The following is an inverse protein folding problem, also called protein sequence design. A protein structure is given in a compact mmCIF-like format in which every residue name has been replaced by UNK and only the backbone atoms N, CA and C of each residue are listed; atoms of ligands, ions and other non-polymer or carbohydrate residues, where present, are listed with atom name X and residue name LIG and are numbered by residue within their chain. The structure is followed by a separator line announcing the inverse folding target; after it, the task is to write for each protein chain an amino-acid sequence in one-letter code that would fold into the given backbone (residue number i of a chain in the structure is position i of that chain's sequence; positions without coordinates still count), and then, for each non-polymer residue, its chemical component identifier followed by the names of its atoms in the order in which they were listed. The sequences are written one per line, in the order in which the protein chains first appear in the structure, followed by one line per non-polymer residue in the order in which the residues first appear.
data_IF_829583682340
#
_entry.id   IF_829583682340
#
_cell.length_a   1.000
_cell.length_b   1.000
_cell.length_c   1.000
_cell.angle_alpha   90.00
_cell.angle_beta   90.00
_cell.angle_gamma   90.00
#
_symmetry.space_group_name_H-M   'P 1'
#
loop_
_entity.id
_entity.type
_entity.pdbx_description
1 polymer ?
#
# COMPACT_ATOMS: atom_id res chain seq x y z
N UNK A 1 27.20 -19.44 -15.58
CA UNK A 1 26.20 -19.45 -16.32
C UNK A 1 25.45 -18.84 -16.57
N UNK A 2 24.83 -18.21 -17.60
CA UNK A 2 23.68 -16.60 -17.64
C UNK A 2 22.50 -17.78 -17.28
N UNK A 3 21.57 -17.64 -16.24
CA UNK A 3 20.55 -18.68 -16.35
C UNK A 3 19.24 -17.98 -17.29
N UNK A 4 19.11 -18.67 -18.65
CA UNK A 4 18.51 -18.20 -19.70
C UNK A 4 16.89 -18.19 -18.80
N UNK A 5 16.13 -16.66 -19.08
CA UNK A 5 14.93 -16.54 -18.28
C UNK A 5 13.72 -17.32 -18.84
N UNK A 6 14.30 -18.43 -19.91
CA UNK A 6 13.41 -19.16 -20.75
C UNK A 6 13.05 -20.52 -19.73
N UNK A 7 14.06 -20.96 -19.07
CA UNK A 7 14.26 -22.02 -18.22
C UNK A 7 13.45 -21.91 -16.81
N UNK A 8 12.83 -20.82 -16.65
CA UNK A 8 11.86 -20.34 -15.52
C UNK A 8 11.14 -20.79 -15.53
N UNK A 9 10.10 -22.08 -14.90
CA UNK A 9 8.94 -21.93 -15.12
C UNK A 9 7.86 -21.36 -14.10
N UNK A 10 6.93 -20.86 -14.88
CA UNK A 10 6.07 -19.90 -13.83
C UNK A 10 5.61 -18.49 -14.94
N UNK A 11 4.67 -17.70 -14.27
CA UNK A 11 4.04 -16.42 -14.58
C UNK A 11 5.15 -15.78 -14.17
N UNK A 12 5.96 -14.94 -14.88
CA UNK A 12 7.25 -14.02 -14.17
C UNK A 12 6.23 -12.93 -12.67
N UNK A 13 5.39 -12.49 -13.16
CA UNK A 13 5.19 -11.03 -12.28
C UNK A 13 4.81 -11.87 -10.94
N UNK A 14 5.01 -13.10 -11.02
CA UNK A 14 4.74 -13.74 -9.02
C UNK A 14 6.00 -14.71 -8.49
N UNK A 15 7.26 -14.63 -9.64
CA UNK A 15 8.71 -15.36 -9.59
C UNK A 15 9.31 -14.25 -8.61
N UNK A 16 10.00 -14.65 -7.73
CA UNK A 16 10.71 -14.24 -6.77
C UNK A 16 11.94 -13.37 -7.05
N UNK A 17 12.40 -12.06 -6.57
CA UNK A 17 13.47 -11.55 -7.40
C UNK A 17 14.84 -12.53 -7.81
N UNK A 18 15.06 -13.15 -6.48
CA UNK A 18 16.35 -13.89 -6.33
C UNK A 18 16.18 -14.52 -7.08
N UNK A 19 14.91 -15.65 -7.55
CA UNK A 19 15.16 -16.52 -8.43
C UNK A 19 15.40 -16.45 -10.17
N UNK A 20 14.97 -15.02 -10.72
CA UNK A 20 15.74 -14.76 -11.33
C UNK A 20 17.08 -14.83 -12.03
N UNK A 21 18.08 -13.94 -10.66
CA UNK A 21 19.00 -14.14 -10.16
C UNK A 21 19.88 -15.82 -10.27
N UNK A 22 19.08 -16.89 -10.04
CA UNK A 22 19.39 -18.09 -10.19
C UNK A 22 19.78 -18.67 -8.96
N UNK A 23 19.12 -17.92 -8.09
CA UNK A 23 19.02 -18.81 -6.55
C UNK A 23 18.15 -20.16 -6.73
N UNK A 24 18.41 -20.88 -5.72
CA UNK A 24 18.07 -22.59 -5.47
C UNK A 24 16.61 -22.24 -4.57
N UNK A 25 15.49 -23.10 -5.13
CA UNK A 25 14.44 -22.70 -4.42
C UNK A 25 14.46 -22.91 -3.00
N UNK A 26 13.89 -21.92 -2.12
CA UNK A 26 13.27 -22.22 -1.05
C UNK A 26 12.32 -21.45 -0.71
N UNK A 27 11.66 -21.66 0.50
CA UNK A 27 10.38 -21.28 1.12
C UNK A 27 9.80 -20.11 1.18
N UNK A 28 10.67 -19.17 1.00
CA UNK A 28 10.70 -18.07 1.34
C UNK A 28 10.23 -17.36 0.05
N UNK A 29 10.44 -17.93 -0.80
CA UNK A 29 10.09 -17.76 -2.88
C UNK A 29 8.94 -18.24 -2.79
N UNK A 30 8.03 -19.21 -2.24
CA UNK A 30 6.63 -19.35 -2.05
C UNK A 30 5.66 -18.40 -1.49
N UNK A 31 6.23 -17.51 -0.24
CA UNK A 31 5.76 -16.85 0.28
C UNK A 31 5.75 -15.81 -0.16
N UNK A 32 6.79 -15.34 -1.07
CA UNK A 32 6.79 -14.36 -2.15
C UNK A 32 5.73 -14.24 -3.00
N UNK A 33 5.48 -15.42 -3.70
CA UNK A 33 4.46 -15.67 -4.66
C UNK A 33 2.97 -15.64 -3.90
N UNK A 34 2.83 -16.08 -2.93
CA UNK A 34 1.95 -16.20 -1.91
C UNK A 34 1.49 -14.64 -2.12
N UNK A 35 2.08 -13.64 -1.61
CA UNK A 35 2.44 -12.08 -1.07
C UNK A 35 1.92 -11.34 -2.77
N UNK A 36 2.51 -12.16 -3.41
CA UNK A 36 2.05 -11.46 -4.95
C UNK A 36 0.36 -12.07 -4.88
N UNK A 37 0.21 -13.01 -4.99
CA UNK A 37 -1.13 -13.33 -5.09
C UNK A 37 -2.20 -12.61 -4.32
N UNK A 38 -2.08 -12.67 -2.93
CA UNK A 38 -2.77 -11.74 -1.73
C UNK A 38 -3.27 -10.57 -2.89
N UNK A 39 -2.08 -9.59 -2.85
CA UNK A 39 -1.82 -8.66 -3.51
C UNK A 39 -2.40 -8.30 -4.74
N UNK A 40 -2.51 -9.04 -5.52
CA UNK A 40 -2.91 -9.11 -6.63
C UNK A 40 -4.65 -9.35 -6.54
N UNK A 41 -5.15 -10.24 -6.21
CA UNK A 41 -6.72 -10.49 -5.39
C UNK A 41 -7.25 -9.26 -4.67
N UNK A 42 -6.20 -8.43 -3.70
CA UNK A 42 -6.92 -6.98 -3.45
C UNK A 42 -6.77 -5.88 -4.00
N UNK A 43 -6.14 -5.65 -5.07
CA UNK A 43 -5.55 -4.72 -5.83
C UNK A 43 -5.98 -4.94 -7.59
N UNK A 44 -6.10 -5.97 -8.13
CA UNK A 44 -5.76 -6.48 -9.36
C UNK A 44 -4.63 -6.27 -10.15
N UNK A 45 -3.38 -5.59 -9.07
CA UNK A 45 -2.36 -4.91 -10.17
C UNK A 45 -1.32 -6.16 -9.44
N UNK A 46 -0.25 -5.84 -10.03
CA UNK A 46 1.06 -6.57 -9.45
C UNK A 46 2.26 -5.00 -8.38
N UNK A 47 2.68 -5.85 -7.52
CA UNK A 47 3.56 -5.21 -6.92
C UNK A 47 4.73 -4.35 -7.55
N UNK A 48 5.43 -4.95 -8.58
CA UNK A 48 6.28 -4.25 -9.08
C UNK A 48 5.76 -4.26 -10.93
N UNK A 49 4.60 -4.38 -11.17
CA UNK A 49 3.83 -4.38 -12.50
C UNK A 49 4.10 -5.96 -13.04
N UNK A 50 3.02 -5.72 -14.59
CA UNK A 50 3.58 -6.74 -15.06
C UNK A 50 4.77 -7.15 -15.79
N UNK A 51 5.32 -8.19 -15.85
CA UNK A 51 7.04 -8.40 -15.88
C UNK A 51 6.61 -9.80 -17.37
N UNK A 52 7.33 -9.25 -18.11
CA UNK A 52 7.57 -9.95 -19.13
C UNK A 52 8.79 -10.49 -19.30
N UNK A 53 9.16 -12.02 -19.66
CA UNK A 53 9.95 -13.38 -19.33
C UNK A 53 11.37 -13.08 -19.53
N UNK A 54 11.15 -11.69 -20.31
CA UNK A 54 12.78 -11.30 -20.54
C UNK A 54 13.51 -10.26 -19.96
N UNK A 55 12.61 -9.71 -19.55
CA UNK A 55 13.14 -8.37 -18.39
C UNK A 55 13.81 -8.68 -17.46
N UNK A 56 15.04 -8.11 -17.49
CA UNK A 56 15.98 -7.99 -15.95
C UNK A 56 15.70 -6.68 -15.84
N UNK A 57 14.41 -6.64 -14.63
CA UNK A 57 13.95 -5.89 -14.13
C UNK A 57 15.19 -5.46 -12.39
N UNK A 58 15.58 -4.63 -12.23
CA UNK A 58 15.88 -4.15 -11.12
C UNK A 58 15.18 -4.04 -10.13
N UNK A 59 14.55 -4.94 -9.28
CA UNK A 59 13.47 -4.76 -8.26
C UNK A 59 13.75 -3.74 -7.19
N UNK A 60 13.64 -3.03 -6.82
CA UNK A 60 12.91 -2.09 -5.72
C UNK A 60 12.14 -1.87 -4.63
N UNK A 61 11.47 -1.20 -3.88
CA UNK A 61 10.39 -1.22 -3.04
C UNK A 61 9.01 -1.55 -4.04
N UNK A 62 7.97 -2.25 -3.40
CA UNK A 62 6.95 -2.64 -3.72
C UNK A 62 6.26 -1.36 -3.75
N UNK A 63 5.12 -0.85 -5.26
CA UNK A 63 4.40 -0.47 -4.95
C UNK A 63 3.12 -0.57 -3.92
N UNK A 64 3.43 0.44 -3.06
CA UNK A 64 2.15 -0.49 -1.39
C UNK A 64 1.01 -0.33 -2.15
N UNK A 65 0.05 -1.73 -1.66
CA UNK A 65 -1.32 -1.99 -1.96
C UNK A 65 -2.35 -0.93 -1.94
N UNK A 66 -2.05 0.04 -0.33
CA UNK A 66 -2.46 1.23 -0.26
C UNK A 66 -2.86 2.04 -1.55
N UNK A 67 -1.81 2.33 -2.55
CA UNK A 67 -2.17 3.25 -3.56
C UNK A 67 -3.13 2.91 -4.32
N UNK A 68 -3.34 1.70 -4.29
CA UNK A 68 -4.49 0.90 -5.05
C UNK A 68 -5.85 1.35 -4.08
N UNK A 69 -5.39 0.34 -2.97
CA UNK A 69 -6.71 0.07 -2.07
C UNK A 69 -6.40 1.27 -0.84
N UNK A 70 -6.59 2.28 -0.84
CA UNK A 70 -6.79 2.90 0.03
C UNK A 70 -7.52 2.71 1.75
N UNK A 71 -8.32 1.94 1.15
CA UNK A 71 -9.57 1.51 2.40
C UNK A 71 -9.00 0.11 3.15
N UNK A 72 -7.71 0.03 2.58
CA UNK A 72 -7.03 -1.53 3.51
C UNK A 72 -6.95 -0.70 4.76
N UNK A 73 -6.75 -2.06 5.43
CA UNK A 73 -6.31 -2.01 7.20
C UNK A 73 -4.33 -1.36 7.07
N UNK A 74 -4.23 -0.80 7.75
CA UNK A 74 -2.81 -0.01 7.61
C UNK A 74 -1.70 -1.54 8.26
N UNK A 75 -2.85 -1.85 9.13
CA UNK A 75 -1.71 -4.02 9.29
C UNK A 75 -1.73 -4.59 7.80
N UNK A 76 -2.11 -4.27 7.42
CA UNK A 76 -2.34 -5.68 5.63
C UNK A 76 -1.54 -4.82 4.99
N UNK A 77 -1.24 -3.23 5.16
CA UNK A 77 -0.10 -3.16 3.91
C UNK A 77 0.74 -3.47 4.58
N UNK A 78 1.30 -3.39 5.66
CA UNK A 78 2.41 -3.64 6.05
C UNK A 78 2.80 -5.07 6.14
N UNK A 79 1.95 -5.91 6.29
CA UNK A 79 2.17 -7.53 6.47
C UNK A 79 2.82 -7.92 4.78
N UNK A 80 1.84 -7.64 3.81
CA UNK A 80 2.25 -7.24 2.54
C UNK A 80 3.98 -6.70 2.05
N UNK A 81 3.53 -5.43 2.20
CA UNK A 81 5.63 -4.92 2.41
C UNK A 81 6.46 -5.61 2.53
N UNK A 82 6.31 -6.42 3.98
CA UNK A 82 7.55 -7.53 4.53
C UNK A 82 7.16 -8.01 3.42
N UNK A 83 6.17 -9.11 3.15
CA UNK A 83 6.10 -10.27 2.32
C UNK A 83 6.38 -10.43 0.78
N UNK A 84 6.04 -9.07 0.38
CA UNK A 84 6.94 -8.60 -0.93
C UNK A 84 8.32 -8.01 -1.06
N UNK A 85 8.99 -8.26 0.05
CA UNK A 85 10.38 -7.46 -0.02
C UNK A 85 11.33 -8.09 -0.74
N UNK A 86 12.13 -7.31 -1.66
CA UNK A 86 12.64 -8.14 -2.56
C UNK A 86 13.84 -8.81 -1.82
N UNK A 87 14.53 -8.41 -0.82
CA UNK A 87 15.89 -9.59 -0.03
C UNK A 87 14.57 -10.59 0.68
N UNK A 88 14.52 -11.36 0.43
CA UNK A 88 14.38 -12.86 1.34
C UNK A 88 14.50 -12.55 3.22
N UNK A 89 15.83 -12.16 2.97
CA UNK A 89 16.10 -12.34 4.45
C UNK A 89 14.94 -10.90 5.71
N UNK A 90 14.58 -10.35 4.49
CA UNK A 90 13.85 -9.35 5.21
C UNK A 90 11.90 -9.72 5.48
N UNK A 91 11.98 -10.81 4.29
CA UNK A 91 10.35 -11.16 4.91
C UNK A 91 9.95 -12.05 5.71
N UNK A 92 9.09 -12.78 6.11
CA UNK A 92 8.44 -13.68 6.65
C UNK A 92 9.45 -15.10 6.52
N UNK A 93 10.10 -15.43 7.44
CA UNK A 93 10.84 -16.58 7.65
C UNK A 93 9.85 -18.00 7.08
N UNK A 94 8.74 -17.89 7.60
CA UNK A 94 8.17 -19.30 7.65
C UNK A 94 6.10 -18.53 7.25
N UNK A 95 5.76 -19.82 6.68
CA UNK A 95 4.38 -19.78 6.65
C UNK A 95 3.32 -19.74 7.55
N UNK A 96 3.94 -20.40 8.73
CA UNK A 96 3.47 -20.33 10.01
C UNK A 96 3.53 -19.25 10.66
N UNK A 97 4.63 -18.09 10.31
CA UNK A 97 4.81 -17.37 11.10
C UNK A 97 4.03 -16.26 10.41
N UNK A 98 3.49 -16.31 9.14
CA UNK A 98 3.11 -15.39 8.64
C UNK A 98 1.39 -15.30 8.85
N UNK A 99 0.63 -16.59 8.36
CA UNK A 99 -0.31 -16.70 8.89
C UNK A 99 -0.78 -16.35 10.27
N UNK A 100 0.07 -16.62 11.55
CA UNK A 100 0.15 -16.52 13.00
C UNK A 100 -0.44 -14.79 13.01
N UNK A 101 0.38 -13.97 12.21
CA UNK A 101 0.63 -12.79 12.18
C UNK A 101 -0.73 -12.04 11.61
N UNK A 102 -1.11 -12.86 10.37
CA UNK A 102 -2.56 -12.63 9.88
C UNK A 102 -3.70 -13.23 10.76
N UNK A 103 -3.45 -13.83 11.61
CA UNK A 103 -4.51 -14.10 12.38
C UNK A 103 -5.35 -13.06 13.38
N UNK A 104 -3.99 -13.08 13.90
CA UNK A 104 -3.61 -11.82 14.91
C UNK A 104 -4.09 -10.15 14.89
N UNK A 105 -3.80 -10.25 13.62
CA UNK A 105 -3.96 -8.91 13.37
C UNK A 105 -5.94 -8.59 12.56
N UNK A 106 -6.35 -10.06 12.50
CA UNK A 106 -8.07 -10.14 12.07
C UNK A 106 -9.12 -9.41 13.53
N UNK A 107 -8.34 -10.44 14.24
CA UNK A 107 -8.96 -10.32 15.42
C UNK A 107 -8.88 -8.58 16.19
N UNK A 108 -7.72 -7.63 15.66
CA UNK A 108 -7.46 -6.27 16.02
C UNK A 108 -9.06 -5.75 15.68
N UNK A 109 -9.28 -4.85 15.76
CA UNK A 109 -10.38 -3.37 15.77
C UNK A 109 -9.99 -2.67 14.49
N UNK A 110 -10.55 -2.74 12.81
CA UNK A 110 -10.35 -2.05 12.24
C UNK A 110 -10.20 -0.88 12.51
N UNK A 111 -9.12 0.24 12.95
CA UNK A 111 -9.16 1.72 12.90
C UNK A 111 -9.13 1.81 11.89
N UNK A 112 -9.74 2.25 10.80
CA UNK A 112 -10.29 2.90 9.73
C UNK A 112 -9.24 4.15 9.96
N UNK A 113 -8.21 5.16 8.63
CA UNK A 113 -8.35 6.00 9.31
C UNK A 113 -9.02 7.45 9.29
N UNK A 114 -9.61 8.16 10.06
CA UNK A 114 -10.27 9.22 9.92
C UNK A 114 -10.04 9.78 8.83
N UNK A 115 -11.14 9.71 8.15
CA UNK A 115 -11.53 10.65 6.85
C UNK A 115 -11.54 11.98 7.63
N UNK A 116 -10.21 12.86 6.78
CA UNK A 116 -10.52 14.50 7.31
C UNK A 116 -11.73 14.87 7.20
N UNK A 117 -12.17 15.82 8.42
CA UNK A 117 -13.21 16.65 8.56
C UNK A 117 -13.93 17.56 7.04
N UNK A 118 -12.85 17.62 6.35
CA UNK A 118 -13.57 18.22 5.08
C UNK A 118 -14.21 17.22 3.72
N UNK A 119 -13.99 16.27 4.51
CA UNK A 119 -14.14 14.93 3.31
C UNK A 119 -15.80 13.80 3.92
N UNK A 120 -15.70 14.36 5.34
CA UNK A 120 -16.99 14.41 5.57
C UNK A 120 -17.87 14.84 5.83
N UNK A 121 -17.92 16.26 5.92
CA UNK A 121 -18.72 17.19 6.17
C UNK A 121 -18.87 18.84 5.33
N UNK A 122 -18.43 18.53 3.70
CA UNK A 122 -17.99 19.70 3.09
C UNK A 122 -18.61 20.81 3.83
N UNK A 123 -19.69 20.80 3.81
CA UNK A 123 -20.64 21.80 4.32
C UNK A 123 -20.43 22.83 5.62
N UNK A 124 -20.21 22.03 6.40
CA UNK A 124 -19.83 22.54 7.88
C UNK A 124 -18.27 23.58 7.37
N UNK A 125 -17.63 22.97 7.00
CA UNK A 125 -16.25 23.41 7.09
C UNK A 125 -16.53 24.89 5.84
N UNK A 126 -17.80 25.18 5.01
CA UNK A 126 -18.00 25.92 4.08
C UNK A 126 -18.63 26.83 4.80
N UNK A 127 -19.87 26.66 5.74
CA UNK A 127 -20.38 27.41 6.72
C UNK A 127 -19.93 28.11 7.96
N UNK A 128 -18.60 27.51 8.45
CA UNK A 128 -17.76 28.28 9.10
C UNK A 128 -16.93 29.41 8.68
N UNK A 129 -16.57 28.88 7.69
CA UNK A 129 -15.83 29.82 6.80
C UNK A 129 -16.71 31.10 6.82
N UNK A 130 -17.71 30.54 5.62
CA UNK A 130 -19.14 31.25 5.44
C UNK A 130 -18.70 32.45 6.67
N UNK A 131 -19.13 31.87 7.99
CA UNK A 131 -19.68 33.06 9.50
C UNK A 131 -18.24 33.75 9.32
N UNK A 132 -16.92 33.44 9.08
CA UNK A 132 -15.77 34.00 10.06
C UNK A 132 -15.75 35.26 9.09
N UNK A 133 -15.96 34.97 7.56
CA UNK A 133 -15.83 36.12 6.87
C UNK A 133 -16.87 36.93 6.89
N UNK A 134 -18.32 36.64 6.89
CA UNK A 134 -19.31 37.65 7.56
C UNK A 134 -19.29 38.40 8.93
N UNK A 135 -18.36 37.80 9.57
CA UNK A 135 -18.26 38.65 10.91
C UNK A 135 -16.91 39.48 11.06
N UNK A 136 -15.85 39.41 10.20
CA UNK A 136 -15.03 39.74 9.91
C UNK A 136 -15.22 41.40 8.86
N UNK A 137 -16.18 41.13 7.84
CA UNK A 137 -16.58 41.89 7.06
C UNK A 137 -17.57 43.30 7.82
N UNK A 138 -18.60 42.20 9.03
CA UNK A 138 -19.16 42.95 9.61
C UNK A 138 -18.28 44.08 10.68
N UNK A 139 -17.20 43.70 10.81
CA UNK A 139 -16.41 44.13 11.92
C UNK A 139 -15.76 45.32 11.21
N UNK A 140 -14.90 44.92 9.80
CA UNK A 140 -14.35 46.06 8.90
C UNK A 140 -15.38 47.10 8.76
N UNK A 141 -17.00 47.02 8.34
CA UNK A 141 -17.89 48.27 7.89
C UNK A 141 -18.46 48.52 9.24
N UNK A 142 -18.20 48.39 10.58
CA UNK A 142 -18.22 49.33 11.67
C UNK A 142 -17.12 50.09 12.07
N UNK A 143 -16.11 49.17 11.88
CA UNK A 143 -14.85 49.93 11.98
C UNK A 143 -14.57 51.59 11.37
N UNK A 144 -14.79 51.22 9.88
CA UNK A 144 -15.22 52.32 9.01
C UNK A 144 -16.06 53.05 9.30
N UNK A 145 -17.26 53.17 9.60
CA UNK A 145 -18.25 53.72 9.88
C UNK A 145 -17.75 54.66 11.53
N UNK A 146 -17.08 54.32 12.31
CA UNK A 146 -16.97 54.47 13.67
C UNK A 146 -16.09 55.81 13.62
N UNK A 147 -14.89 55.86 12.08
CA UNK A 147 -13.83 56.60 11.83
C UNK A 147 -14.20 57.94 11.34
N UNK A 148 -15.37 58.38 10.91
CA UNK A 148 -16.26 59.55 10.33
C UNK A 148 -16.44 60.56 12.02
#
# INVERSE_FOLDING_TARGET
SAVNTEDLPGTPSYIAPEAFNGAEPHPQQDLYAAGVTLYYLLTGQYPYGEIEAFQHRRFGAPIPASRYRPDLPQWLSHSLDKALHADPNQRYETAEQWLLELEQAEHRPLVAKPRPLLEREPLKVWRTLALLSLLFNLMLVIWLMGRH
#
